data_IF_376722376396
#
_entry.id   IF_376722376396
#
_cell.length_a   1.000
_cell.length_b   1.000
_cell.length_c   1.000
_cell.angle_alpha   90.00
_cell.angle_beta   90.00
_cell.angle_gamma   90.00
#
_symmetry.space_group_name_H-M   'P 1'
#
loop_
_entity.id
_entity.type
_entity.pdbx_description
1 polymer ?
#
# COMPACT_ATOMS: atom_id res chain seq x y z
N UNK A 1 -16.96 -12.68 -16.65
CA UNK A 1 -17.13 -13.63 -15.02
C UNK A 1 -16.88 -15.03 -15.97
N UNK A 2 -17.75 -15.16 -17.27
CA UNK A 2 -17.53 -16.71 -17.71
C UNK A 2 -16.68 -17.31 -18.31
N UNK A 3 -15.78 -16.30 -18.86
CA UNK A 3 -14.15 -17.20 -19.01
C UNK A 3 -13.41 -16.75 -18.03
N UNK A 4 -13.68 -16.71 -16.57
CA UNK A 4 -13.24 -16.88 -15.49
C UNK A 4 -13.32 -18.52 -14.81
N UNK A 5 -14.66 -18.37 -14.83
CA UNK A 5 -15.62 -19.88 -14.22
C UNK A 5 -14.62 -20.94 -15.60
N UNK A 6 -15.10 -20.40 -16.77
CA UNK A 6 -14.15 -21.65 -17.30
C UNK A 6 -12.82 -22.03 -17.41
N UNK A 7 -12.42 -20.93 -16.68
CA UNK A 7 -10.23 -21.30 -16.80
C UNK A 7 -10.48 -22.46 -15.23
N UNK A 8 -11.40 -21.77 -14.45
CA UNK A 8 -10.72 -22.03 -13.49
C UNK A 8 -11.65 -23.57 -13.24
N UNK A 9 -12.92 -24.16 -13.45
CA UNK A 9 -13.04 -25.54 -14.15
C UNK A 9 -12.38 -26.54 -14.92
N UNK A 10 -11.46 -25.90 -15.91
CA UNK A 10 -10.18 -26.65 -16.03
C UNK A 10 -9.07 -26.53 -15.42
N UNK A 11 -8.76 -25.93 -14.34
CA UNK A 11 -7.53 -26.00 -13.16
C UNK A 11 -8.47 -26.78 -12.01
N UNK A 12 -9.28 -26.94 -11.89
CA UNK A 12 -10.35 -27.82 -10.83
C UNK A 12 -10.46 -29.27 -11.43
N UNK A 13 -10.49 -29.19 -12.31
CA UNK A 13 -10.68 -30.86 -12.80
C UNK A 13 -9.09 -31.79 -12.55
N UNK A 14 -9.05 -32.72 -11.95
CA UNK A 14 -8.10 -33.00 -11.61
C UNK A 14 -7.57 -34.09 -12.62
N UNK A 15 -8.44 -34.57 -13.65
CA UNK A 15 -7.81 -35.08 -15.01
C UNK A 15 -7.32 -34.11 -15.60
N UNK A 16 -7.01 -33.13 -15.61
CA UNK A 16 -6.83 -31.98 -16.37
C UNK A 16 -4.57 -32.20 -15.89
N UNK A 17 -4.36 -32.41 -17.49
CA UNK A 17 -2.94 -32.62 -17.38
C UNK A 17 -1.95 -31.30 -17.27
N UNK A 18 -1.38 -31.25 -16.38
CA UNK A 18 -0.11 -29.75 -15.84
C UNK A 18 -0.19 -29.03 -16.69
N UNK A 19 0.10 -29.40 -17.93
CA UNK A 19 0.54 -28.03 -19.29
C UNK A 19 -0.80 -27.65 -19.00
N UNK A 20 -1.67 -27.83 -19.13
CA UNK A 20 -3.42 -27.32 -19.14
C UNK A 20 -3.51 -26.41 -18.27
N UNK A 21 -3.23 -26.90 -16.84
CA UNK A 21 -3.43 -26.02 -15.76
C UNK A 21 -2.40 -24.47 -15.67
N UNK A 22 -1.58 -25.00 -16.27
CA UNK A 22 -0.36 -23.37 -16.32
C UNK A 22 -1.01 -22.55 -17.53
N UNK A 23 -1.68 -23.41 -18.34
CA UNK A 23 -1.94 -22.68 -19.51
C UNK A 23 -3.47 -21.58 -19.38
N UNK A 24 -3.71 -22.43 -18.13
CA UNK A 24 -4.99 -21.85 -18.02
C UNK A 24 -4.67 -20.36 -17.18
N UNK A 25 -3.53 -21.07 -16.09
CA UNK A 25 -3.26 -19.70 -15.09
C UNK A 25 -2.43 -18.50 -16.23
N UNK A 26 -1.89 -18.83 -17.06
CA UNK A 26 -1.55 -17.69 -17.86
C UNK A 26 -2.32 -17.19 -18.91
N UNK A 27 -3.82 -17.84 -19.18
CA UNK A 27 -4.64 -16.91 -19.67
C UNK A 27 -5.22 -15.82 -18.30
N UNK A 28 -5.48 -16.36 -17.08
CA UNK A 28 -6.03 -15.27 -16.10
C UNK A 28 -4.79 -14.32 -15.72
N UNK A 29 -3.46 -14.60 -15.51
CA UNK A 29 -2.34 -13.34 -15.88
C UNK A 29 -3.24 -12.69 -16.83
N UNK A 30 -2.86 -12.87 -18.36
CA UNK A 30 -3.19 -11.57 -19.30
C UNK A 30 -4.54 -11.07 -18.95
N UNK A 31 -5.59 -11.64 -18.74
CA UNK A 31 -6.65 -10.67 -18.14
C UNK A 31 -7.05 -9.54 -17.25
N UNK A 32 -5.67 -10.45 -16.02
CA UNK A 32 -5.85 -9.95 -14.76
C UNK A 32 -4.38 -8.57 -15.38
N UNK A 33 -3.70 -8.67 -16.05
CA UNK A 33 -2.97 -7.57 -16.29
C UNK A 33 -3.34 -6.52 -16.47
N UNK A 34 -4.65 -6.87 -17.86
CA UNK A 34 -5.19 -5.67 -18.78
C UNK A 34 -6.43 -5.04 -18.00
N UNK A 35 -7.16 -5.77 -17.10
CA UNK A 35 -8.37 -4.91 -15.99
C UNK A 35 -7.54 -4.32 -14.27
N UNK A 36 -6.49 -4.92 -14.73
CA UNK A 36 -5.45 -5.08 -12.94
C UNK A 36 -6.01 -5.76 -11.89
N UNK A 37 -5.02 -6.23 -11.27
CA UNK A 37 -5.30 -7.29 -10.61
C UNK A 37 -6.12 -7.28 -9.56
N UNK A 38 -5.64 -5.88 -8.76
CA UNK A 38 -6.53 -5.61 -7.67
C UNK A 38 -8.66 -5.58 -8.32
N UNK A 39 -8.28 -5.50 -9.19
CA UNK A 39 -10.48 -5.38 -9.55
C UNK A 39 -10.42 -7.48 -10.10
N UNK A 40 -9.40 -7.65 -10.51
CA UNK A 40 -9.66 -9.21 -11.12
C UNK A 40 -9.44 -9.98 -9.79
N UNK A 41 -8.97 -9.47 -8.70
CA UNK A 41 -8.92 -10.49 -6.85
C UNK A 41 -10.51 -10.50 -6.38
N UNK A 42 -11.15 -9.30 -6.89
CA UNK A 42 -12.52 -9.46 -6.27
C UNK A 42 -13.48 -10.45 -6.93
N UNK A 43 -13.16 -11.18 -8.02
CA UNK A 43 -13.85 -12.25 -8.75
C UNK A 43 -13.18 -13.64 -8.88
N UNK A 44 -12.27 -13.92 -7.93
CA UNK A 44 -11.83 -15.48 -7.68
C UNK A 44 -12.98 -15.77 -6.71
N UNK A 45 -13.05 -16.99 -6.40
CA UNK A 45 -13.44 -17.69 -5.64
C UNK A 45 -12.80 -17.34 -4.39
N UNK A 46 -13.68 -17.10 -3.02
CA UNK A 46 -13.36 -17.13 -2.13
C UNK A 46 -13.58 -18.28 -0.64
N UNK A 47 -13.93 -19.17 -1.04
CA UNK A 47 -14.69 -20.34 -0.27
C UNK A 47 -13.89 -20.91 0.70
N UNK A 48 -14.16 -21.34 2.26
CA UNK A 48 -13.50 -22.05 2.68
C UNK A 48 -12.80 -23.67 2.27
N UNK A 49 -13.70 -23.97 1.37
CA UNK A 49 -12.98 -24.98 0.50
C UNK A 49 -12.03 -25.27 -0.09
N UNK A 50 -11.53 -23.53 -0.70
CA UNK A 50 -10.63 -23.28 -1.92
C UNK A 50 -9.00 -22.84 -1.09
N UNK A 51 -9.34 -23.04 0.11
CA UNK A 51 -8.22 -22.73 0.63
C UNK A 51 -7.05 -23.78 0.55
N UNK A 52 -7.43 -25.10 1.39
CA UNK A 52 -6.46 -26.10 1.43
C UNK A 52 -5.71 -26.83 -0.60
N UNK A 53 -7.09 -26.48 -1.35
CA UNK A 53 -6.47 -26.64 -2.62
C UNK A 53 -5.77 -26.18 -3.41
N UNK A 54 -6.15 -24.96 -3.11
CA UNK A 54 -4.69 -23.57 -3.61
C UNK A 54 -3.58 -23.51 -2.71
N UNK A 55 -3.41 -23.86 -1.67
CA UNK A 55 -2.10 -24.05 -0.87
C UNK A 55 -1.17 -25.34 -1.19
N UNK A 56 -1.95 -26.09 -1.59
CA UNK A 56 -1.64 -27.46 -1.98
C UNK A 56 -1.13 -27.54 -3.67
N UNK A 57 -1.65 -26.77 -4.22
CA UNK A 57 -1.38 -26.41 -5.61
C UNK A 57 -0.24 -25.54 -5.85
N UNK A 58 -0.17 -24.85 -4.40
CA UNK A 58 1.17 -23.53 -4.96
C UNK A 58 2.04 -24.11 -4.33
N UNK A 59 2.57 -25.02 -2.88
CA UNK A 59 3.21 -26.23 -2.70
C UNK A 59 4.33 -26.92 -3.29
N UNK A 60 3.25 -27.46 -4.68
CA UNK A 60 3.68 -28.39 -5.26
C UNK A 60 4.79 -27.46 -7.09
N UNK A 61 4.46 -26.21 -6.78
CA UNK A 61 5.24 -25.66 -7.63
C UNK A 61 6.79 -24.78 -7.01
N UNK A 62 7.65 -25.47 -8.27
CA UNK A 62 9.12 -25.39 -7.78
C UNK A 62 9.04 -23.23 -7.90
N UNK A 63 9.86 -23.16 -6.85
CA UNK A 63 10.27 -21.84 -6.95
C UNK A 63 11.83 -20.99 -7.90
N UNK A 64 11.96 -22.09 -8.77
CA UNK A 64 13.23 -22.52 -9.59
C UNK A 64 12.76 -21.70 -10.76
N UNK A 65 11.50 -22.68 -11.05
CA UNK A 65 10.85 -22.62 -12.32
C UNK A 65 10.73 -21.26 -12.93
N UNK A 66 11.89 -21.02 -13.95
CA UNK A 66 11.45 -19.61 -14.62
C UNK A 66 9.99 -19.85 -15.69
N UNK A 67 9.85 -20.73 -16.26
CA UNK A 67 8.32 -21.08 -16.97
C UNK A 67 7.26 -20.77 -16.88
N UNK A 68 7.10 -21.42 -15.19
CA UNK A 68 5.63 -21.14 -15.20
C UNK A 68 5.41 -20.24 -13.75
N UNK A 69 5.57 -19.42 -13.87
CA UNK A 69 5.90 -18.15 -12.83
C UNK A 69 4.33 -17.49 -12.81
N UNK A 70 3.62 -17.22 -14.02
CA UNK A 70 2.16 -17.01 -14.12
C UNK A 70 1.28 -17.65 -12.99
N UNK A 71 1.45 -19.13 -12.85
CA UNK A 71 0.45 -20.10 -12.09
C UNK A 71 1.39 -19.62 -10.34
N UNK A 72 2.50 -19.89 -10.43
CA UNK A 72 2.62 -19.23 -8.77
C UNK A 72 2.26 -17.51 -8.27
N UNK A 73 2.54 -16.78 -9.21
CA UNK A 73 1.98 -15.15 -8.57
C UNK A 73 0.17 -15.46 -8.69
N UNK A 74 -0.65 -16.27 -9.60
CA UNK A 74 -2.36 -16.15 -9.49
C UNK A 74 -2.70 -16.83 -8.81
N UNK A 75 -1.91 -17.96 -8.02
CA UNK A 75 -2.16 -19.41 -6.80
C UNK A 75 -1.96 -17.85 -5.51
N UNK A 76 -0.68 -17.35 -6.10
CA UNK A 76 -0.42 -16.59 -4.42
C UNK A 76 -1.71 -15.23 -3.95
N UNK A 77 -2.15 -14.85 -5.23
CA UNK A 77 -2.74 -13.73 -5.09
C UNK A 77 -4.54 -14.05 -4.85
N UNK A 78 -4.85 -15.47 -5.52
CA UNK A 78 -6.19 -16.35 -4.74
C UNK A 78 -6.41 -16.70 -3.25
N UNK A 79 -5.04 -16.66 -2.75
CA UNK A 79 -4.46 -17.64 -1.50
C UNK A 79 -4.68 -16.46 -0.86
N UNK A 80 -4.30 -14.92 -1.16
CA UNK A 80 -4.76 -13.80 -0.66
C UNK A 80 -5.79 -13.07 -0.07
N UNK A 81 -6.77 -13.79 -1.40
CA UNK A 81 -8.33 -13.39 -0.95
C UNK A 81 -8.98 -14.68 -0.42
N UNK A 82 -8.71 -16.06 -0.53
CA UNK A 82 -9.26 -17.27 0.46
C UNK A 82 -8.96 -16.87 1.88
N UNK A 83 -7.75 -16.46 2.11
CA UNK A 83 -7.16 -16.01 3.50
C UNK A 83 -7.91 -14.81 4.26
N UNK A 84 -8.77 -13.89 3.67
CA UNK A 84 -9.92 -13.09 4.11
C UNK A 84 -10.70 -13.90 4.86
N UNK A 85 -11.73 -14.64 4.47
CA UNK A 85 -12.77 -15.30 5.11
C UNK A 85 -12.74 -15.77 6.65
N UNK A 86 -13.87 -14.98 6.96
CA UNK A 86 -13.89 -15.21 8.77
C UNK A 86 -14.28 -16.21 9.54
N UNK A 87 -13.45 -17.28 8.86
CA UNK A 87 -13.11 -18.71 10.10
C UNK A 87 -11.81 -18.59 10.45
N UNK A 88 -11.96 -19.72 11.78
CA UNK A 88 -10.79 -19.65 12.62
C UNK A 88 -10.09 -20.76 11.46
N UNK A 89 -8.43 -20.41 11.00
CA UNK A 89 -7.73 -21.25 10.65
C UNK A 89 -7.13 -22.84 11.62
N UNK A 90 -7.39 -22.75 13.11
CA UNK A 90 -7.24 -23.83 14.17
C UNK A 90 -8.34 -25.15 13.24
N UNK A 91 -9.42 -24.76 12.66
CA UNK A 91 -9.90 -26.31 12.08
C UNK A 91 -9.36 -26.33 10.93
N UNK A 92 -8.66 -26.68 10.33
CA UNK A 92 -7.84 -26.70 9.76
C UNK A 92 -6.51 -27.67 10.16
N UNK A 93 -6.13 -27.17 10.95
CA UNK A 93 -5.45 -27.83 11.89
C UNK A 93 -5.97 -29.18 12.11
N UNK A 94 -5.94 -30.11 11.43
CA UNK A 94 -6.80 -31.37 11.77
C UNK A 94 -6.24 -32.19 13.43
N UNK A 95 -7.08 -32.67 13.54
CA UNK A 95 -7.16 -33.19 15.20
C UNK A 95 -5.33 -34.11 15.73
N UNK A 96 -4.70 -33.57 16.56
CA UNK A 96 -3.17 -33.82 16.30
C UNK A 96 -3.18 -34.54 17.47
N UNK A 97 -3.29 -36.23 16.51
CA UNK A 97 -2.62 -37.11 17.98
C UNK A 97 -1.67 -36.98 18.25
N UNK A 98 -1.65 -37.52 19.81
CA UNK A 98 -0.81 -37.00 20.79
C UNK A 98 0.59 -36.82 20.40
N UNK A 99 1.50 -37.73 19.44
CA UNK A 99 2.70 -37.91 19.05
C UNK A 99 3.08 -37.02 17.97
N UNK A 100 1.59 -36.97 17.68
CA UNK A 100 2.50 -35.49 15.71
C UNK A 100 2.89 -33.97 16.27
N UNK A 101 2.10 -33.95 17.62
CA UNK A 101 2.58 -32.02 18.07
C UNK A 101 3.90 -31.47 18.64
N UNK A 102 4.74 -31.90 17.95
CA UNK A 102 5.79 -31.72 17.84
C UNK A 102 6.84 -31.29 16.63
N UNK A 103 5.86 -31.44 15.16
CA UNK A 103 6.48 -31.49 13.80
C UNK A 103 5.77 -31.14 13.34
N UNK A 104 4.56 -31.02 13.59
CA UNK A 104 3.10 -30.71 12.73
C UNK A 104 3.01 -28.80 12.61
N UNK A 105 3.66 -28.08 11.21
CA UNK A 105 3.50 -27.02 10.85
C UNK A 105 1.75 -26.61 10.32
N UNK A 106 1.23 -25.51 11.35
CA UNK A 106 0.29 -25.51 11.46
C UNK A 106 0.04 -24.44 9.77
N UNK A 107 -1.49 -24.64 9.88
CA UNK A 107 -1.66 -23.70 8.20
C UNK A 107 -1.57 -22.60 8.35
N UNK A 108 -1.47 -21.76 9.20
CA UNK A 108 -0.60 -20.90 9.74
C UNK A 108 0.43 -20.34 9.14
N UNK A 109 1.15 -21.19 10.08
CA UNK A 109 3.02 -21.32 10.13
C UNK A 109 3.45 -21.61 8.19
N UNK A 110 2.42 -22.72 7.44
CA UNK A 110 2.86 -23.13 5.99
C UNK A 110 2.21 -21.97 5.28
N UNK A 111 1.20 -21.23 5.22
CA UNK A 111 1.00 -19.87 4.89
C UNK A 111 2.29 -18.90 4.89
N UNK A 112 2.75 -18.60 6.12
CA UNK A 112 3.01 -16.99 6.39
C UNK A 112 4.66 -17.79 5.82
N UNK A 113 5.75 -19.01 5.91
CA UNK A 113 6.79 -19.48 5.61
C UNK A 113 6.66 -19.74 3.83
N UNK A 114 5.35 -20.46 2.89
CA UNK A 114 5.86 -20.13 1.46
C UNK A 114 5.18 -18.53 1.40
N UNK A 115 4.58 -17.64 1.93
CA UNK A 115 4.84 -16.24 1.36
C UNK A 115 6.22 -15.98 2.48
N UNK A 116 6.92 -15.94 3.15
CA UNK A 116 8.28 -15.41 2.78
C UNK A 116 9.18 -16.17 2.06
N UNK A 117 9.44 -17.35 1.70
CA UNK A 117 10.03 -18.00 0.38
C UNK A 117 9.67 -17.27 -0.96
N UNK A 118 8.52 -17.14 -1.09
CA UNK A 118 7.78 -16.30 -2.47
C UNK A 118 8.78 -14.39 -2.32
N UNK A 119 8.92 -14.01 -1.30
CA UNK A 119 9.30 -12.42 -0.86
C UNK A 119 11.02 -12.71 -1.55
N UNK A 120 11.48 -13.66 -1.89
CA UNK A 120 12.67 -13.98 -2.19
C UNK A 120 12.92 -14.04 -3.76
N UNK A 121 11.80 -14.66 -4.33
CA UNK A 121 12.01 -14.83 -5.91
C UNK A 121 12.23 -13.86 -6.41
N UNK A 122 12.83 -14.27 -7.81
CA UNK A 122 13.08 -12.75 -9.06
C UNK A 122 12.62 -12.59 -9.68
N UNK A 123 11.01 -12.93 -10.23
CA UNK A 123 9.91 -12.74 -10.81
C UNK A 123 8.84 -12.45 -9.97
N UNK A 124 7.84 -11.95 -10.57
CA UNK A 124 6.74 -11.28 -10.24
C UNK A 124 5.58 -11.83 -8.65
N UNK A 125 6.15 -12.80 -8.55
CA UNK A 125 5.48 -13.97 -8.04
C UNK A 125 5.96 -13.28 -6.53
N UNK A 126 7.01 -12.50 -6.56
CA UNK A 126 7.17 -11.67 -5.21
C UNK A 126 6.37 -10.23 -4.82
N UNK A 127 5.73 -9.56 -5.89
CA UNK A 127 4.86 -8.75 -5.50
C UNK A 127 3.31 -9.22 -5.35
N UNK A 128 2.98 -10.46 -5.48
CA UNK A 128 2.10 -11.38 -5.03
C UNK A 128 1.99 -11.39 -3.76
N UNK A 129 3.23 -12.33 -3.24
CA UNK A 129 3.58 -12.84 -2.04
C UNK A 129 3.66 -11.79 -0.53
N UNK A 130 4.01 -10.59 -1.18
CA UNK A 130 4.10 -8.92 -0.39
C UNK A 130 2.30 -8.81 -0.36
N UNK A 131 1.00 -9.22 -1.03
CA UNK A 131 0.13 -9.06 -1.14
C UNK A 131 -1.00 -9.92 -0.44
N UNK A 132 0.06 -11.05 0.00
CA UNK A 132 -0.72 -12.30 0.75
C UNK A 132 -0.27 -12.27 2.04
N UNK A 133 1.11 -12.25 2.30
CA UNK A 133 1.41 -12.09 3.69
C UNK A 133 0.83 -10.93 4.56
N UNK A 134 0.75 -9.43 3.64
CA UNK A 134 0.36 -8.38 4.50
C UNK A 134 -0.71 -8.71 4.69
N UNK A 135 -2.26 -9.09 4.06
CA UNK A 135 -3.35 -9.08 4.10
C UNK A 135 -3.35 -10.74 5.53
N UNK A 136 -2.79 -11.33 5.45
CA UNK A 136 -2.77 -12.55 5.59
C UNK A 136 -2.44 -12.21 7.29
N UNK A 137 -1.49 -11.56 7.45
CA UNK A 137 -0.95 -11.36 8.83
C UNK A 137 -1.63 -9.42 9.77
N UNK A 138 -2.49 -9.20 8.71
CA UNK A 138 -3.70 -8.21 9.15
C UNK A 138 -4.89 -8.73 9.31
N UNK A 139 -5.12 -10.05 9.34
CA UNK A 139 -6.49 -10.82 10.30
C UNK A 139 -6.20 -10.89 11.21
N UNK A 140 -7.40 -10.60 12.12
CA UNK A 140 -7.52 -10.45 13.46
C UNK A 140 -6.55 -11.53 14.30
N UNK A 141 -7.09 -12.89 14.22
CA UNK A 141 -6.56 -13.90 14.74
C UNK A 141 -4.94 -14.29 14.49
N UNK A 142 -4.75 -14.19 13.28
CA UNK A 142 -3.30 -14.14 12.81
C UNK A 142 -2.35 -13.10 13.59
N UNK A 143 -3.06 -11.57 13.31
CA UNK A 143 -1.91 -10.87 13.85
C UNK A 143 -1.70 -10.86 15.41
N UNK A 144 -2.71 -11.31 16.50
CA UNK A 144 -3.07 -11.33 18.08
C UNK A 144 -1.36 -12.47 17.95
N UNK A 145 -1.16 -13.14 17.16
CA UNK A 145 -0.31 -14.56 17.28
C UNK A 145 1.20 -13.91 16.45
N UNK A 146 0.77 -13.05 15.52
CA UNK A 146 2.16 -13.22 14.43
C UNK A 146 2.53 -11.86 14.27
N UNK A 147 2.42 -10.98 14.43
CA UNK A 147 2.31 -9.63 13.66
C UNK A 147 3.77 -9.28 14.16
N UNK A 148 3.82 -8.90 15.45
CA UNK A 148 5.53 -8.57 16.27
C UNK A 148 6.42 -9.99 15.57
N UNK A 149 6.52 -11.01 15.44
CA UNK A 149 7.36 -11.81 15.28
C UNK A 149 7.74 -11.26 13.72
N UNK A 150 6.38 -11.20 12.84
CA UNK A 150 7.03 -10.75 11.42
C UNK A 150 7.67 -9.33 11.58
N UNK A 151 7.30 -8.51 11.81
CA UNK A 151 7.90 -7.47 12.18
C UNK A 151 9.19 -7.03 12.53
N UNK A 152 9.68 -7.80 13.26
CA UNK A 152 10.71 -8.41 13.79
C UNK A 152 11.56 -9.15 12.76
N UNK A 153 11.31 -10.19 12.33
CA UNK A 153 11.87 -10.56 11.40
C UNK A 153 12.15 -9.72 9.81
N UNK A 154 11.02 -8.98 9.40
CA UNK A 154 11.27 -7.81 8.67
C UNK A 154 12.28 -6.77 8.80
N UNK A 155 12.78 -6.54 10.23
CA UNK A 155 12.92 -5.44 10.17
C UNK A 155 14.91 -5.97 10.78
N UNK A 156 15.07 -7.42 11.30
CA UNK A 156 16.24 -8.11 11.14
C UNK A 156 16.60 -8.08 10.14
N UNK A 157 15.93 -8.58 8.83
CA UNK A 157 16.22 -9.03 7.57
C UNK A 157 17.20 -7.72 7.00
N UNK A 158 16.31 -6.59 6.86
CA UNK A 158 16.49 -5.39 5.92
C UNK A 158 17.97 -4.97 5.93
N UNK A 159 18.56 -4.70 6.92
CA UNK A 159 20.15 -4.04 7.31
C UNK A 159 21.18 -4.99 6.66
N UNK A 160 20.53 -6.66 6.61
CA UNK A 160 21.57 -7.70 6.16
C UNK A 160 21.88 -7.35 4.77
N UNK A 161 20.90 -6.73 4.28
CA UNK A 161 20.90 -6.55 2.60
C UNK A 161 21.38 -4.99 2.30
N UNK A 162 22.47 -4.87 2.82
CA UNK A 162 22.70 -3.22 2.60
C UNK A 162 24.35 -3.38 1.43
N UNK A 163 24.65 -4.33 1.24
CA UNK A 163 25.74 -4.71 -0.15
C UNK A 163 25.31 -4.58 -1.41
N UNK A 164 26.16 -3.73 -2.33
CA UNK A 164 25.76 -4.15 -3.72
C UNK A 164 25.83 -4.93 -4.79
N UNK A 165 25.22 -6.15 -3.95
CA UNK A 165 24.68 -7.32 -4.64
C UNK A 165 23.33 -7.21 -5.58
N UNK A 166 23.55 -7.88 -6.71
CA UNK A 166 21.80 -7.67 -7.44
C UNK A 166 21.36 -8.84 -6.67
N UNK A 167 21.76 -10.02 -6.23
CA UNK A 167 20.80 -10.77 -5.45
C UNK A 167 20.21 -10.39 -4.31
N UNK A 168 21.16 -9.49 -3.38
CA UNK A 168 20.74 -9.02 -2.36
C UNK A 168 19.21 -8.11 -2.21
N UNK A 169 19.39 -7.59 -3.43
CA UNK A 169 18.65 -6.37 -3.81
C UNK A 169 17.21 -6.50 -4.27
N UNK A 170 17.02 -8.11 -4.61
CA UNK A 170 15.51 -8.43 -5.05
C UNK A 170 15.09 -8.88 -3.47
N UNK A 171 15.86 -9.60 -2.96
CA UNK A 171 15.24 -9.98 -1.58
C UNK A 171 14.74 -8.48 -0.57
N UNK A 172 15.71 -7.76 -0.56
CA UNK A 172 15.29 -6.34 -0.07
C UNK A 172 14.39 -5.87 -0.35
N UNK A 173 14.20 -5.40 -2.44
CA UNK A 173 12.41 -5.15 -2.66
C UNK A 173 11.34 -5.59 -2.52
N UNK A 174 11.49 -7.52 -2.22
CA UNK A 174 10.77 -8.41 -1.37
C UNK A 174 10.24 -7.50 0.02
N UNK A 175 11.07 -7.53 0.79
CA UNK A 175 10.66 -7.32 2.14
C UNK A 175 10.15 -5.91 2.65
N UNK A 176 10.85 -5.11 1.49
CA UNK A 176 9.88 -3.61 1.29
C UNK A 176 8.90 -3.48 1.03
N UNK A 177 8.41 -4.30 -0.28
CA UNK A 177 6.92 -4.29 -0.80
C UNK A 177 6.08 -4.98 0.46
N UNK A 178 6.34 -6.12 1.38
CA UNK A 178 5.67 -6.58 2.02
C UNK A 178 5.37 -5.85 3.19
N UNK A 179 6.03 -5.37 3.69
CA UNK A 179 6.13 -3.92 4.72
C UNK A 179 5.37 -2.76 4.64
N UNK A 180 5.86 -2.04 3.14
CA UNK A 180 4.67 -1.77 1.91
C UNK A 180 3.25 -1.70 2.34
N UNK A 181 3.34 -2.99 1.66
CA UNK A 181 1.66 -3.30 1.43
C UNK A 181 0.65 -3.76 2.87
N UNK A 182 1.71 -4.28 4.15
CA UNK A 182 1.03 -4.24 5.43
C UNK A 182 0.68 -2.99 6.13
N UNK A 183 1.37 -1.70 5.90
CA UNK A 183 0.99 -0.41 6.37
C UNK A 183 -0.26 0.11 5.28
N UNK A 184 -0.41 -0.77 4.04
CA UNK A 184 -1.54 -0.20 3.46
C UNK A 184 -2.90 -0.84 3.88
N UNK A 185 -2.59 -2.24 4.32
CA UNK A 185 -3.81 -3.18 4.61
C UNK A 185 -4.13 -3.60 6.08
N UNK A 186 -3.69 -3.38 7.13
CA UNK A 186 -3.17 -3.28 8.52
C UNK A 186 -3.70 -2.13 8.93
N UNK A 187 -4.93 -1.99 10.01
CA UNK A 187 -5.50 -1.01 10.85
C UNK A 187 -4.59 0.08 11.51
N UNK A 188 -4.59 1.20 11.29
CA UNK A 188 -3.75 2.22 12.23
C UNK A 188 -3.70 1.55 13.73
N UNK A 189 -4.34 1.72 14.43
CA UNK A 189 -4.75 1.48 15.52
C UNK A 189 -3.64 -0.08 15.90
N UNK A 190 -3.37 -1.26 15.02
CA UNK A 190 -2.82 -2.03 15.03
C UNK A 190 -0.92 -1.94 14.71
N UNK A 191 -0.76 -0.81 13.68
CA UNK A 191 0.22 -0.60 13.11
C UNK A 191 1.33 0.21 14.17
N UNK A 192 0.60 1.31 14.62
CA UNK A 192 1.09 2.79 15.21
C UNK A 192 2.18 2.45 16.02
N UNK A 193 1.89 1.52 17.13
CA UNK A 193 2.89 1.01 17.95
C UNK A 193 3.95 0.55 17.27
N UNK A 194 4.20 0.49 16.06
CA UNK A 194 5.46 0.03 15.55
C UNK A 194 5.73 0.72 14.63
N UNK A 195 5.21 2.10 14.19
CA UNK A 195 5.33 2.65 12.73
C UNK A 195 6.49 3.68 13.38
N UNK A 196 7.08 3.84 14.67
CA UNK A 196 7.78 4.67 14.88
C UNK A 196 9.55 3.52 14.95
N UNK A 197 9.54 2.65 15.02
CA UNK A 197 11.06 1.82 15.06
C UNK A 197 10.84 1.34 13.85
N UNK A 198 9.91 1.14 12.55
CA UNK A 198 10.07 1.04 11.30
C UNK A 198 10.38 1.90 10.73
N UNK A 199 10.25 3.60 10.99
CA UNK A 199 10.53 5.10 10.25
C UNK A 199 12.17 4.66 10.59
N UNK A 200 12.66 4.76 12.01
CA UNK A 200 14.03 4.85 12.26
C UNK A 200 14.72 4.00 11.61
N UNK A 201 14.38 2.25 11.11
CA UNK A 201 14.90 1.20 10.67
C UNK A 201 15.86 1.90 9.19
N UNK A 202 14.02 2.41 8.55
CA UNK A 202 14.53 3.07 7.03
C UNK A 202 15.05 3.52 6.73
N UNK A 203 15.53 4.96 7.70
CA UNK A 203 16.51 6.35 8.31
C UNK A 203 17.34 5.30 8.21
N UNK A 204 18.23 4.52 8.76
CA UNK A 204 19.32 3.63 8.72
C UNK A 204 19.70 3.32 7.36
N UNK A 205 18.72 2.78 6.59
CA UNK A 205 18.96 2.02 5.24
C UNK A 205 19.31 2.70 3.95
N UNK A 206 19.10 4.32 4.65
CA UNK A 206 19.31 5.39 3.45
C UNK A 206 18.98 4.89 1.84
N UNK A 207 17.57 4.52 2.06
CA UNK A 207 17.04 4.10 0.82
C UNK A 207 17.33 5.16 -1.01
N UNK A 208 17.09 6.29 0.17
CA UNK A 208 17.44 7.43 -1.07
C UNK A 208 19.15 7.32 -2.15
N UNK A 209 19.61 6.74 -1.06
CA UNK A 209 21.35 6.78 -1.70
C UNK A 209 21.76 5.40 -2.76
N UNK A 210 20.14 4.56 -3.11
CA UNK A 210 20.04 3.31 -3.86
C UNK A 210 20.11 3.92 -5.21
N UNK A 211 21.35 2.65 -5.87
CA UNK A 211 21.00 2.63 -7.96
C UNK A 211 19.98 2.35 -7.94
N UNK A 212 18.64 1.43 -7.38
CA UNK A 212 17.93 0.97 -8.06
C UNK A 212 16.53 2.02 -8.07
N UNK A 213 15.62 2.27 -8.66
CA UNK A 213 14.66 2.98 -8.81
C UNK A 213 13.31 2.63 -7.79
N UNK A 214 13.49 0.84 -7.70
CA UNK A 214 12.18 0.56 -7.18
C UNK A 214 12.40 0.72 -5.44
N UNK A 215 13.67 0.79 -4.89
CA UNK A 215 13.58 0.52 -3.65
C UNK A 215 13.65 2.08 -3.85
N UNK A 216 14.56 3.07 -4.30
CA UNK A 216 13.80 4.53 -3.89
C UNK A 216 12.39 4.56 -3.88
N UNK A 217 11.51 4.50 -4.72
CA UNK A 217 10.37 4.57 -4.94
C UNK A 217 9.47 3.93 -3.76
N UNK A 218 9.88 2.67 -3.27
CA UNK A 218 9.40 1.46 -2.37
C UNK A 218 9.69 2.68 -0.64
N UNK A 219 10.62 3.15 -0.61
CA UNK A 219 11.12 4.07 0.55
C UNK A 219 10.20 4.51 0.51
N UNK A 220 9.99 5.67 -0.39
CA UNK A 220 8.73 7.08 -0.50
C UNK A 220 7.58 6.63 -0.09
N UNK A 221 7.35 5.67 -0.92
CA UNK A 221 6.03 4.82 -0.57
C UNK A 221 5.50 4.14 0.84
N UNK A 222 6.56 3.76 1.25
CA UNK A 222 6.52 3.52 2.90
C UNK A 222 6.39 4.82 4.02
N UNK A 223 7.47 5.34 3.57
CA UNK A 223 7.58 6.71 4.78
C UNK A 223 5.97 7.76 4.33
N UNK A 224 5.51 7.28 3.21
CA UNK A 224 3.99 7.94 2.65
C UNK A 224 2.99 7.18 3.53
N UNK A 225 3.09 5.84 3.58
CA UNK A 225 2.04 5.22 4.69
C UNK A 225 2.56 5.47 6.06
N UNK A 226 3.66 5.33 6.68
CA UNK A 226 3.64 5.56 7.90
C UNK A 226 3.66 7.37 8.56
N UNK A 227 3.77 8.29 7.64
CA UNK A 227 2.96 9.65 7.79
C UNK A 227 1.80 9.07 8.05
N UNK A 228 0.93 8.52 7.22
CA UNK A 228 -0.77 8.13 7.14
C UNK A 228 -0.99 7.40 8.51
N UNK A 229 -0.05 6.81 9.11
CA UNK A 229 -0.38 5.73 10.62
C UNK A 229 0.07 6.59 11.82
N UNK A 230 0.47 7.79 11.96
CA UNK A 230 0.71 8.26 12.53
C UNK A 230 -0.51 9.56 13.01
N UNK A 231 -1.03 9.94 11.64
CA UNK A 231 -1.78 10.72 11.79
C UNK A 231 -2.97 10.36 11.72
N UNK A 232 -4.52 10.81 12.64
CA UNK A 232 -5.69 9.75 12.64
C UNK A 232 -6.25 10.53 10.99
N UNK A 233 -7.09 9.90 10.54
CA UNK A 233 -7.64 10.04 9.62
C UNK A 233 -8.86 11.21 9.69
N UNK A 234 -8.12 12.35 8.94
CA UNK A 234 -9.47 13.38 9.46
C UNK A 234 -9.83 14.54 7.93
N UNK A 235 -10.94 14.86 7.23
CA UNK A 235 -10.76 15.66 6.61
C UNK A 235 -10.57 17.06 7.02
N UNK A 236 -9.53 17.81 6.08
CA UNK A 236 -9.09 19.39 7.16
C UNK A 236 -10.42 20.34 6.61
N UNK A 237 -10.99 20.62 7.39
CA UNK A 237 -11.85 21.49 7.30
C UNK A 237 -11.49 22.86 6.61
N UNK A 238 -10.03 23.18 6.64
CA UNK A 238 -9.69 24.56 5.79
C UNK A 238 -9.48 24.18 4.76
N UNK A 239 -9.64 22.75 4.25
CA UNK A 239 -8.85 22.57 2.65
C UNK A 239 -10.18 23.66 1.99
N UNK A 240 -9.53 24.20 0.87
CA UNK A 240 -10.92 24.41 -0.24
C UNK A 240 -11.69 23.76 -0.92
N UNK A 241 -12.97 23.98 -0.59
CA UNK A 241 -13.90 23.41 -1.32
C UNK A 241 -14.57 23.80 -2.53
N UNK A 242 -14.06 23.10 -3.76
CA UNK A 242 -14.63 23.54 -4.69
C UNK A 242 -16.03 23.19 -4.52
N UNK A 243 -16.63 24.61 -4.60
CA UNK A 243 -18.38 23.97 -4.42
C UNK A 243 -19.08 23.04 -5.21
N UNK A 244 -20.25 22.33 -4.90
CA UNK A 244 -21.09 21.49 -5.20
C UNK A 244 -20.57 21.27 -6.32
N UNK A 245 -20.35 20.08 -6.59
CA UNK A 245 -19.54 19.08 -7.86
C UNK A 245 -20.59 18.26 -8.87
N UNK A 246 -22.12 19.20 -8.58
CA UNK A 246 -22.91 18.70 -9.22
C UNK A 246 -23.37 20.02 -9.82
N UNK A 247 -23.21 20.33 -11.07
CA UNK A 247 -23.91 21.78 -11.79
C UNK A 247 -25.85 21.10 -11.21
N UNK A 248 -26.01 20.36 -11.40
CA UNK A 248 -27.25 19.96 -11.53
C UNK A 248 -28.26 19.76 -9.96
N UNK A 249 -27.04 19.90 -8.74
CA UNK A 249 -27.78 19.79 -7.54
C UNK A 249 -27.19 21.64 -7.30
N UNK A 250 -26.46 22.23 -8.13
CA UNK A 250 -26.43 23.78 -8.20
C UNK A 250 -27.43 24.77 -8.29
N UNK A 251 -28.21 23.55 -9.94
CA UNK A 251 -29.57 24.27 -10.53
C UNK A 251 -31.03 24.26 -9.46
N UNK A 252 -30.44 22.91 -9.00
CA UNK A 252 -32.24 22.76 -8.24
C UNK A 252 -31.90 23.09 -7.04
N UNK A 253 -30.72 23.70 -6.27
CA UNK A 253 -30.51 25.13 -5.43
C UNK A 253 -31.08 26.57 -5.76
N UNK A 254 -30.36 26.50 -6.63
CA UNK A 254 -31.01 27.79 -7.33
C UNK A 254 -32.37 27.94 -7.25
N UNK A 255 -33.02 27.00 -8.10
CA UNK A 255 -34.67 26.51 -8.38
C UNK A 255 -35.59 26.93 -6.95
N UNK A 256 -34.50 26.16 -5.47
CA UNK A 256 -35.87 26.09 -4.68
C UNK A 256 -35.14 27.60 -4.34
N UNK A 257 -34.37 28.52 -4.23
CA UNK A 257 -34.20 29.80 -3.26
C UNK A 257 -34.11 31.12 -3.83
N UNK A 258 -35.54 30.52 -4.47
CA UNK A 258 -35.99 32.43 -4.98
C UNK A 258 -36.56 33.31 -3.87
N UNK A 259 -36.71 33.30 -2.45
CA UNK A 259 -36.61 34.12 -1.39
C UNK A 259 -35.98 34.40 -0.55
N UNK A 260 -34.43 33.96 -0.74
CA UNK A 260 -33.46 34.48 0.32
C UNK A 260 -32.10 34.63 -0.46
N UNK A 261 -31.89 35.56 -1.40
CA UNK A 261 -30.91 35.99 -2.10
C UNK A 261 -30.49 36.99 -1.88
N UNK A 262 -30.03 37.98 -0.72
CA UNK A 262 -29.43 39.22 -0.23
C UNK A 262 -28.88 38.94 1.42
N UNK A 263 -27.70 37.98 1.58
CA UNK A 263 -26.82 38.58 2.52
C UNK A 263 -25.72 37.46 2.97
N UNK A 264 -25.20 36.10 1.92
CA UNK A 264 -24.45 35.70 2.34
C UNK A 264 -23.08 35.70 1.13
N UNK A 265 -22.59 36.44 1.08
CA UNK A 265 -21.61 36.83 -0.03
C UNK A 265 -20.42 37.54 0.86
N UNK A 266 -20.32 38.24 1.73
CA UNK A 266 -18.88 38.21 2.55
C UNK A 266 -19.43 38.12 4.17
N UNK A 267 -19.28 36.46 4.70
CA UNK A 267 -18.96 36.78 5.72
C UNK A 267 -17.76 35.88 6.15
N UNK A 268 -16.63 36.18 5.87
CA UNK A 268 -15.24 35.15 6.50
C UNK A 268 -15.85 34.65 7.98
N UNK A 269 -16.31 33.32 7.63
CA UNK A 269 -16.65 32.72 8.90
C UNK A 269 -14.88 32.85 9.34
N UNK A 270 -14.80 33.12 10.20
CA UNK A 270 -13.88 33.26 11.87
C UNK A 270 -14.56 32.75 12.40
N UNK A 271 -14.28 31.06 12.12
CA UNK A 271 -15.02 30.13 12.64
C UNK A 271 -13.66 30.20 13.91
N UNK A 272 -14.40 30.00 15.14
CA UNK A 272 -13.58 30.42 16.08
C UNK A 272 -12.37 29.23 16.03
N UNK A 273 -11.08 29.26 15.86
CA UNK A 273 -10.38 28.41 15.57
C UNK A 273 -10.20 27.90 17.05
N UNK A 274 -10.89 26.75 17.44
CA UNK A 274 -10.92 25.69 18.34
C UNK A 274 -9.36 25.37 18.39
N UNK A 275 -8.52 25.58 19.18
CA UNK A 275 -7.30 25.49 19.12
C UNK A 275 -7.48 23.85 19.66
N UNK A 276 -7.58 22.97 18.64
CA UNK A 276 -7.73 21.43 19.09
C UNK A 276 -5.86 21.57 19.04
N UNK A 277 -5.48 20.97 20.32
CA UNK A 277 -4.62 21.09 20.80
C UNK A 277 -3.95 19.89 19.95
N UNK A 278 -3.19 20.23 18.52
CA UNK A 278 -2.95 19.06 17.75
C UNK A 278 -1.79 18.48 18.33
N UNK A 279 -2.07 17.21 18.93
CA UNK A 279 -0.88 15.73 18.95
C UNK A 279 -0.46 15.84 17.99
N UNK A 280 0.51 16.34 17.39
CA UNK A 280 1.10 15.76 16.10
C UNK A 280 2.66 15.34 16.47
N UNK A 281 2.64 13.79 16.23
CA UNK A 281 3.75 13.70 16.06
C UNK A 281 5.56 13.86 16.06
N UNK A 282 6.00 14.38 16.35
CA UNK A 282 7.80 14.33 15.73
C UNK A 282 8.12 13.81 14.88
N UNK A 283 7.55 11.91 14.51
CA UNK A 283 7.93 11.83 13.07
C UNK A 283 7.62 12.35 11.83
N UNK A 284 6.77 13.05 12.15
CA UNK A 284 5.94 13.53 10.81
C UNK A 284 6.85 14.77 9.99
N UNK A 285 7.45 15.13 11.01
CA UNK A 285 8.81 16.28 10.65
C UNK A 285 9.85 15.66 9.09
N UNK A 286 10.48 14.38 9.96
CA UNK A 286 11.24 13.55 9.25
C UNK A 286 10.61 12.94 8.11
N UNK A 287 9.10 12.01 8.23
CA UNK A 287 7.90 11.96 7.29
C UNK A 287 7.90 13.27 6.02
N UNK A 288 7.43 14.27 6.24
CA UNK A 288 7.81 15.21 5.03
C UNK A 288 9.12 15.35 4.54
N UNK A 289 10.19 15.82 5.76
CA UNK A 289 11.73 15.96 4.89
C UNK A 289 11.80 14.56 3.89
N UNK A 290 11.71 13.58 4.17
CA UNK A 290 12.03 12.48 3.40
C UNK A 290 11.37 12.63 2.05
N UNK A 291 9.96 12.92 2.03
CA UNK A 291 8.98 13.14 1.28
C UNK A 291 9.52 14.87 -0.01
N UNK A 292 10.02 15.16 0.97
CA UNK A 292 10.51 16.91 0.32
C UNK A 292 11.78 16.49 -0.69
N UNK A 293 12.99 15.63 -0.23
CA UNK A 293 13.93 14.84 -0.94
C UNK A 293 13.24 14.07 -2.12
N UNK A 294 12.43 13.54 -1.98
CA UNK A 294 11.69 12.39 -2.50
C UNK A 294 11.30 13.23 -3.96
N UNK A 295 10.57 14.42 -4.01
CA UNK A 295 10.82 15.26 -5.26
C UNK A 295 11.40 15.67 -5.98
N UNK A 296 13.07 15.37 -5.51
CA UNK A 296 13.98 15.87 -6.49
C UNK A 296 14.70 14.72 -6.91
N UNK A 297 14.13 14.00 -6.67
CA UNK A 297 14.81 12.41 -7.28
C UNK A 297 14.57 12.60 -9.08
N UNK A 298 15.79 11.58 -9.93
CA UNK A 298 16.13 11.69 -11.17
C UNK A 298 15.18 10.90 -11.37
N UNK A 299 14.73 9.83 -10.74
CA UNK A 299 13.32 9.44 -11.62
C UNK A 299 11.65 9.87 -11.88
N UNK A 300 11.30 9.49 -12.65
CA UNK A 300 9.82 10.58 -12.21
C UNK A 300 8.71 9.79 -11.53
N UNK A 301 8.90 8.15 -11.28
CA UNK A 301 8.24 7.38 -11.06
C UNK A 301 8.20 7.39 -9.15
N UNK A 302 9.54 7.81 -8.47
CA UNK A 302 9.55 8.39 -7.16
C UNK A 302 9.19 9.65 -7.24
N UNK A 303 9.72 10.85 -7.51
CA UNK A 303 9.14 12.15 -7.55
C UNK A 303 7.41 11.96 -7.61
N UNK A 304 7.00 10.75 -8.05
CA UNK A 304 5.20 11.05 -8.44
C UNK A 304 5.02 10.01 -6.84
N UNK A 305 5.51 9.29 -6.11
CA UNK A 305 5.18 8.73 -4.80
C UNK A 305 5.34 9.65 -4.17
N UNK A 306 6.57 10.71 -4.06
CA UNK A 306 6.43 11.91 -3.04
C UNK A 306 5.46 12.86 -3.10
N UNK A 307 5.20 13.13 -3.99
CA UNK A 307 4.08 14.32 -4.57
C UNK A 307 2.93 13.57 -4.01
N UNK A 308 2.33 12.28 -4.53
CA UNK A 308 1.19 11.75 -3.70
C UNK A 308 1.51 11.62 -2.28
N UNK A 309 2.58 11.66 -1.69
CA UNK A 309 2.87 11.58 -0.26
C UNK A 309 2.58 12.50 0.34
N UNK A 310 2.85 14.22 -0.19
CA UNK A 310 2.94 15.47 -0.21
C UNK A 310 1.26 15.67 0.47
N UNK A 311 1.24 15.20 -0.57
CA UNK A 311 -0.62 15.53 -0.70
C UNK A 311 -1.25 14.62 0.43
N UNK A 312 -1.00 13.49 0.32
CA UNK A 312 -2.06 12.92 1.53
C UNK A 312 -1.73 13.02 3.11
N UNK A 313 -0.50 13.30 2.99
CA UNK A 313 -0.07 13.84 4.19
C UNK A 313 -0.69 15.54 5.18
N UNK A 314 -0.20 16.15 4.36
CA UNK A 314 -0.76 17.37 4.05
C UNK A 314 -2.33 17.56 4.68
N UNK A 315 -3.13 17.25 4.08
CA UNK A 315 -4.44 16.98 3.81
C UNK A 315 -5.09 16.57 5.14
N UNK A 316 -3.89 15.97 6.31
CA UNK A 316 -4.23 15.56 7.31
C UNK A 316 -3.73 16.99 8.39
N UNK A 317 -3.07 17.55 8.09
CA UNK A 317 -2.57 18.64 9.04
C UNK A 317 -3.42 19.47 9.07
N UNK A 318 -3.26 20.21 10.08
CA UNK A 318 -3.66 21.22 10.77
C UNK A 318 -2.95 22.74 9.48
N UNK A 319 -3.63 23.84 9.65
CA UNK A 319 -3.44 24.93 8.27
C UNK A 319 -2.03 25.32 8.23
N UNK A 320 -1.79 25.93 9.42
CA UNK A 320 -0.62 26.25 10.02
C UNK A 320 0.91 25.27 9.16
N UNK A 321 0.65 24.34 9.50
CA UNK A 321 1.82 23.50 9.16
C UNK A 321 1.48 22.62 7.58
N UNK A 322 0.28 23.06 7.05
CA UNK A 322 0.19 21.94 5.68
C UNK A 322 0.60 23.34 5.40
N UNK A 323 0.62 24.62 5.26
CA UNK A 323 0.79 25.77 4.45
C UNK A 323 2.23 26.02 4.77
N UNK A 324 3.13 25.81 5.51
CA UNK A 324 4.21 25.39 5.69
C UNK A 324 4.98 24.51 5.06
N UNK A 325 4.21 23.06 4.94
CA UNK A 325 4.38 22.60 4.11
C UNK A 325 4.37 22.72 2.36
N UNK A 326 3.20 23.59 2.03
CA UNK A 326 3.11 24.09 0.60
C UNK A 326 4.54 24.97 0.44
N UNK A 327 4.94 25.92 1.68
CA UNK A 327 5.97 26.46 1.37
C UNK A 327 7.38 25.76 0.86
N UNK A 328 7.32 24.53 1.63
CA UNK A 328 9.05 24.51 1.36
C UNK A 328 8.38 23.59 -0.22
N UNK A 329 7.20 23.10 -0.27
CA UNK A 329 7.15 22.45 -2.08
C UNK A 329 7.15 24.05 -3.05
N UNK A 330 7.24 24.54 -2.52
CA UNK A 330 7.34 25.95 -3.70
C UNK A 330 8.67 26.45 -3.71
N UNK A 331 9.69 26.36 -2.73
CA UNK A 331 11.40 26.58 -2.51
C UNK A 331 11.87 25.28 -3.79
N UNK A 332 10.76 24.17 -4.10
CA UNK A 332 11.51 23.70 -5.40
C UNK A 332 11.84 24.21 -6.66
N UNK A 333 10.89 25.63 -6.75
CA UNK A 333 11.25 25.96 -7.88
C UNK A 333 11.91 27.37 -7.78
N UNK A 334 12.94 27.22 -7.18
CA UNK A 334 14.31 28.49 -6.62
C UNK A 334 14.60 28.30 -8.13
N UNK A 335 15.79 29.15 -8.46
CA UNK A 335 16.70 29.28 -9.63
C UNK A 335 18.00 28.48 -9.09
N UNK A 336 17.70 28.03 -7.78
CA UNK A 336 19.28 27.24 -7.27
C UNK A 336 18.88 25.47 -7.38
N UNK A 337 17.77 25.35 -7.91
CA UNK A 337 16.82 23.81 -7.81
C UNK A 337 17.12 23.54 -9.34
N UNK A 338 17.38 22.00 -9.60
CA UNK A 338 17.36 21.24 -10.88
C UNK A 338 15.70 20.99 -11.17
N UNK A 339 15.86 20.96 -12.98
CA UNK A 339 14.49 20.67 -13.21
C UNK A 339 14.07 19.69 -12.89
N UNK A 340 14.75 18.39 -11.96
CA UNK A 340 13.85 17.31 -11.63
C UNK A 340 13.24 18.14 -10.09
N UNK A 341 13.64 18.61 -9.26
CA UNK A 341 13.01 19.91 -8.27
C UNK A 341 11.93 20.20 -8.65
N UNK A 342 12.22 20.70 -9.99
CA UNK A 342 10.70 21.70 -10.53
C UNK A 342 9.87 20.79 -11.01
N UNK A 343 9.92 19.64 -11.53
CA UNK A 343 9.07 18.49 -11.56
C UNK A 343 8.60 17.84 -10.82
N UNK A 344 8.94 17.84 -9.61
CA UNK A 344 8.92 17.15 -8.69
C UNK A 344 7.73 17.85 -7.52
N UNK A 345 7.87 19.39 -7.86
CA UNK A 345 7.25 20.43 -7.62
C UNK A 345 6.07 20.46 -8.32
N UNK A 346 5.85 20.55 -9.47
CA UNK A 346 4.81 20.45 -10.42
C UNK A 346 3.67 19.61 -9.74
N UNK A 347 4.68 18.22 -9.70
CA UNK A 347 3.61 16.84 -9.44
C UNK A 347 3.33 17.17 -8.13
N UNK A 348 3.63 17.61 -7.29
CA UNK A 348 3.53 18.00 -5.61
C UNK A 348 2.68 19.08 -5.35
N UNK A 349 2.23 20.31 -6.05
CA UNK A 349 1.58 21.08 -6.21
C UNK A 349 0.00 20.32 -6.78
N UNK A 350 0.14 19.73 -8.08
CA UNK A 350 -0.91 19.13 -8.88
C UNK A 350 -1.79 18.32 -7.81
N UNK A 351 -0.83 17.74 -7.01
CA UNK A 351 -1.65 16.29 -5.91
C UNK A 351 -2.08 17.55 -4.77
N UNK A 352 -1.83 18.88 -4.42
CA UNK A 352 -2.33 19.65 -3.37
C UNK A 352 -3.04 20.17 -3.64
N UNK A 353 -3.64 20.48 -4.91
CA UNK A 353 -4.40 21.31 -6.28
C UNK A 353 -5.67 20.41 -5.82
N UNK A 354 -5.60 19.64 -6.57
CA UNK A 354 -6.48 18.19 -6.53
C UNK A 354 -7.05 17.97 -5.22
N UNK A 355 -6.69 18.11 -4.34
CA UNK A 355 -7.07 17.90 -3.16
C UNK A 355 -7.45 18.99 -2.16
N UNK A 356 -7.42 20.60 -2.84
CA UNK A 356 -8.14 21.33 -2.08
C UNK A 356 -7.34 22.31 -1.12
N UNK A 357 -5.60 22.01 -0.94
CA UNK A 357 -4.99 21.96 -0.36
C UNK A 357 -4.35 23.30 -0.34
N UNK A 358 -4.19 24.09 -1.33
CA UNK A 358 -3.57 24.93 -1.78
C UNK A 358 -4.45 26.35 -1.38
N UNK A 359 -4.11 27.53 -0.58
CA UNK A 359 -5.23 28.50 0.10
C UNK A 359 -4.77 29.72 -0.80
N UNK A 360 -5.80 30.08 -0.71
CA UNK A 360 -6.08 31.25 -1.64
C UNK A 360 -5.20 32.39 -1.71
N UNK A 361 -4.83 32.34 -0.18
CA UNK A 361 -3.79 33.37 0.80
C UNK A 361 -1.95 33.66 -0.61
N UNK A 362 -2.13 32.00 -0.79
CA UNK A 362 -0.82 32.05 -1.35
C UNK A 362 -0.62 31.80 -3.13
N UNK A 363 -2.07 32.35 -3.76
CA UNK A 363 -2.23 32.81 -4.83
C UNK A 363 -2.53 33.63 -5.13
N UNK A 364 -1.55 34.35 -5.13
CA UNK A 364 -2.44 36.31 -5.21
C UNK A 364 -2.19 36.36 -6.49
N UNK A 365 -3.01 37.02 -7.09
CA UNK A 365 -3.77 37.34 -8.43
C UNK A 365 -2.61 37.94 -9.26
#
# INVERSE_FOLDING_TARGET
EWMLNLLLEMIRDERSPPALVHLAFKFLYIISKVRGYKYFLRLFPHEVADLQPVLDLLTLQDLEDTETWETRYMLLLWLSMTCLIPFDLARLDGNPTAEARQTQVTVMDQIINVAKSYLHVTDKSRDAAAVLIAKFISRPDVKQKRLADFLDWLLSALPKFSYQMKELNIAKDGLLQALAQLFKHGKREDLLPYAPTVLECLDKLKLSESNQTNIRKLGVKLVQRLGLTFLKPKVAKWRYQRGNRSLAANLQISAKSQHSLVLQSVQSSEVEEEEEEYDIPREIENVIEQLLIGLKDRDTVVRWSAGKGIGRVTGRLPKELADDVVGSVLDCFSFKETNDAWHGGCLALAELGRRGLLLPSRLPD
#
